data_IF_079661006226
#
_entry.id   IF_079661006226
#
_cell.length_a   1.000
_cell.length_b   1.000
_cell.length_c   1.000
_cell.angle_alpha   90.00
_cell.angle_beta   90.00
_cell.angle_gamma   90.00
#
_symmetry.space_group_name_H-M   'P 1'
#
loop_
_entity.id
_entity.type
_entity.pdbx_description
1 polymer ?
#
# COMPACT_ATOMS: atom_id res chain seq x y z
N UNK A 1 -31.38 -40.56 11.09
CA UNK A 1 -31.74 -39.40 11.74
C UNK A 1 -30.35 -39.02 12.58
N UNK A 2 -29.51 -38.32 12.22
CA UNK A 2 -28.33 -37.44 13.10
C UNK A 2 -28.28 -36.23 12.75
N UNK A 3 -29.18 -35.46 13.63
CA UNK A 3 -29.04 -33.73 13.80
C UNK A 3 -27.55 -33.24 14.28
N UNK A 4 -27.03 -32.36 13.59
CA UNK A 4 -26.01 -31.89 13.53
C UNK A 4 -26.35 -30.38 14.32
N UNK A 5 -26.11 -30.65 15.89
CA UNK A 5 -26.37 -29.09 16.21
C UNK A 5 -25.56 -28.05 15.89
N UNK A 6 -25.94 -27.37 14.78
CA UNK A 6 -25.43 -26.09 14.18
C UNK A 6 -26.32 -24.96 15.51
N UNK A 7 -25.36 -24.82 16.16
CA UNK A 7 -25.73 -23.81 17.51
C UNK A 7 -25.15 -22.42 16.04
N UNK A 8 -25.89 -21.62 16.58
CA UNK A 8 -25.74 -20.68 15.86
C UNK A 8 -24.47 -19.97 16.22
N UNK A 9 -23.84 -19.37 15.53
CA UNK A 9 -22.24 -18.17 15.93
C UNK A 9 -22.81 -16.93 16.88
N UNK A 10 -22.97 -17.05 18.21
CA UNK A 10 -23.81 -15.78 18.81
C UNK A 10 -23.11 -14.53 18.52
N UNK A 11 -24.37 -13.31 18.23
CA UNK A 11 -24.10 -12.86 17.42
C UNK A 11 -22.87 -11.96 18.44
N UNK A 12 -22.44 -11.66 19.11
CA UNK A 12 -21.34 -10.92 20.36
C UNK A 12 -20.22 -11.59 19.53
N UNK A 13 -19.83 -12.36 18.19
CA UNK A 13 -18.53 -12.98 17.70
C UNK A 13 -18.62 -11.69 17.22
N UNK A 14 -19.62 -10.84 16.60
CA UNK A 14 -19.32 -10.08 15.50
C UNK A 14 -18.62 -8.09 16.34
N UNK A 15 -18.84 -8.19 17.20
CA UNK A 15 -18.47 -7.13 18.34
C UNK A 15 -17.30 -7.05 18.98
N UNK A 16 -16.69 -6.04 18.48
CA UNK A 16 -15.01 -5.67 19.15
C UNK A 16 -15.14 -6.14 20.63
N UNK A 17 -14.45 -6.82 21.78
CA UNK A 17 -14.84 -6.84 23.22
C UNK A 17 -13.87 -5.72 24.06
N UNK A 18 -14.27 -5.33 24.60
CA UNK A 18 -13.46 -4.59 25.73
C UNK A 18 -12.03 -4.18 25.70
N UNK A 19 -11.67 -5.43 26.11
CA UNK A 19 -10.05 -5.44 25.52
C UNK A 19 -9.51 -5.01 24.23
N UNK A 20 -10.25 -5.41 23.21
CA UNK A 20 -10.11 -5.62 21.45
C UNK A 20 -9.91 -3.60 21.45
N UNK A 21 -10.99 -2.75 21.84
CA UNK A 21 -11.02 -1.92 21.89
C UNK A 21 -9.65 -1.10 22.51
N UNK A 22 -9.74 -1.42 23.85
CA UNK A 22 -8.62 -0.98 24.92
C UNK A 22 -6.97 -1.24 24.06
N UNK A 23 -7.42 -2.48 23.35
CA UNK A 23 -5.81 -2.69 22.61
C UNK A 23 -5.40 -1.77 20.86
N UNK A 24 -6.91 -1.57 20.26
CA UNK A 24 -7.07 -0.58 19.26
C UNK A 24 -6.51 0.48 19.49
N UNK A 25 -7.54 1.22 20.37
CA UNK A 25 -7.06 2.21 21.29
C UNK A 25 -5.84 2.97 21.42
N UNK A 26 -5.11 1.62 22.11
CA UNK A 26 -3.34 1.64 22.27
C UNK A 26 -2.53 2.40 21.46
N UNK A 27 -2.72 1.20 20.18
CA UNK A 27 -1.85 0.97 19.19
C UNK A 27 -2.11 2.24 18.49
N UNK A 28 -3.64 2.69 18.31
CA UNK A 28 -4.00 3.77 17.22
C UNK A 28 -3.83 5.54 17.92
N UNK A 29 -4.00 5.45 19.25
CA UNK A 29 -3.24 6.43 20.56
C UNK A 29 -1.53 6.72 20.11
N UNK A 30 -0.96 5.80 20.12
CA UNK A 30 0.64 5.47 20.09
C UNK A 30 1.06 5.58 18.59
N UNK A 31 0.52 5.36 17.63
CA UNK A 31 0.89 5.73 16.20
C UNK A 31 0.41 7.17 15.95
N UNK A 32 -0.99 7.66 16.28
CA UNK A 32 -1.24 9.20 16.12
C UNK A 32 -0.41 9.93 17.00
N UNK A 33 0.22 10.02 18.14
CA UNK A 33 1.11 10.53 18.72
C UNK A 33 2.43 10.88 17.85
N UNK A 34 3.10 9.38 17.94
CA UNK A 34 3.98 9.62 17.12
C UNK A 34 4.15 10.27 15.86
N UNK A 35 3.02 10.27 14.61
CA UNK A 35 2.92 10.90 13.68
C UNK A 35 2.62 12.06 13.89
N UNK A 36 1.55 12.88 14.36
CA UNK A 36 1.43 14.19 14.76
C UNK A 36 2.73 14.91 15.28
N UNK A 37 3.44 13.80 16.28
CA UNK A 37 5.12 14.64 16.97
C UNK A 37 5.68 14.90 15.65
N UNK A 38 6.06 13.32 14.60
CA UNK A 38 6.86 14.02 13.31
C UNK A 38 6.31 15.27 12.53
N UNK A 39 5.37 15.12 12.42
CA UNK A 39 4.06 16.34 11.31
C UNK A 39 4.60 17.59 12.06
N UNK A 40 4.38 17.73 13.47
CA UNK A 40 4.84 18.90 14.15
C UNK A 40 6.13 19.06 14.58
N UNK A 41 6.95 18.26 13.86
CA UNK A 41 8.60 18.59 13.54
C UNK A 41 8.60 19.33 12.40
N UNK A 42 8.01 18.62 11.50
CA UNK A 42 8.43 19.07 9.98
C UNK A 42 7.35 20.57 9.32
N UNK A 43 6.41 20.48 10.22
CA UNK A 43 5.96 22.03 10.47
C UNK A 43 6.68 23.42 10.81
N UNK A 44 7.32 22.73 12.10
CA UNK A 44 7.98 23.28 13.14
C UNK A 44 9.15 24.41 12.75
N UNK A 45 9.71 23.10 11.84
CA UNK A 45 10.69 23.45 10.63
C UNK A 45 10.26 24.59 9.59
N UNK A 46 9.33 24.19 8.93
CA UNK A 46 8.95 25.04 8.22
C UNK A 46 8.13 26.51 8.24
N UNK A 47 7.72 26.12 9.33
CA UNK A 47 7.56 27.86 10.16
C UNK A 47 8.50 28.38 10.26
N UNK A 48 9.66 28.20 11.02
CA UNK A 48 10.76 28.52 11.72
C UNK A 48 12.17 28.82 10.63
N UNK A 49 11.80 28.30 9.30
CA UNK A 49 13.18 28.45 8.43
C UNK A 49 13.95 29.11 8.39
N UNK A 50 13.58 30.65 8.29
CA UNK A 50 14.36 31.52 8.11
C UNK A 50 14.62 32.36 9.36
N UNK A 51 14.20 31.74 10.83
CA UNK A 51 14.81 32.22 12.12
C UNK A 51 16.29 31.24 12.27
N UNK A 52 16.22 29.54 12.13
CA UNK A 52 16.80 28.80 12.60
C UNK A 52 18.36 28.60 11.49
N UNK A 53 19.44 29.08 12.78
CA UNK A 53 20.50 28.50 11.94
C UNK A 53 21.06 27.28 11.74
N UNK A 54 22.03 26.82 10.64
CA UNK A 54 21.96 26.03 9.76
C UNK A 54 22.01 24.49 10.94
N UNK A 55 23.33 24.70 12.09
CA UNK A 55 23.19 23.51 12.84
C UNK A 55 22.61 23.87 13.77
N UNK A 56 21.64 24.37 13.70
CA UNK A 56 20.39 24.06 14.90
C UNK A 56 19.48 23.48 14.10
N UNK A 57 18.86 23.39 12.84
CA UNK A 57 18.20 22.57 12.47
C UNK A 57 18.69 21.06 12.32
N UNK A 58 20.03 21.17 11.78
CA UNK A 58 20.75 19.42 11.73
C UNK A 58 20.58 18.87 13.41
N UNK A 59 21.16 19.69 14.26
CA UNK A 59 20.96 19.09 15.50
C UNK A 59 20.18 18.76 16.08
N UNK A 60 18.78 19.49 16.23
CA UNK A 60 17.42 19.46 16.62
C UNK A 60 17.10 17.86 15.65
N UNK A 61 17.30 17.70 14.29
CA UNK A 61 16.94 16.53 13.82
C UNK A 61 17.12 15.25 14.45
N UNK A 62 18.67 15.60 14.71
CA UNK A 62 19.88 14.50 15.04
C UNK A 62 19.63 14.04 16.29
N UNK A 63 19.17 14.62 16.95
CA UNK A 63 19.10 14.74 18.44
C UNK A 63 17.95 13.88 18.64
N UNK A 64 16.95 14.27 18.13
CA UNK A 64 15.58 14.08 18.00
C UNK A 64 15.57 12.02 17.55
N UNK A 65 16.64 12.49 16.48
CA UNK A 65 16.50 10.78 15.99
C UNK A 65 17.97 9.81 17.29
N UNK A 66 18.87 9.95 17.60
CA UNK A 66 19.81 9.74 18.29
C UNK A 66 18.91 9.34 19.44
N UNK A 67 18.20 10.51 20.36
CA UNK A 67 17.80 10.37 21.36
C UNK A 67 16.14 8.89 21.50
N UNK A 68 15.62 8.89 20.01
CA UNK A 68 14.44 7.87 19.32
C UNK A 68 15.42 6.59 19.97
N UNK A 69 16.36 6.11 18.55
CA UNK A 69 17.14 5.18 18.85
C UNK A 69 17.84 4.31 20.21
N UNK A 70 18.52 5.23 20.75
CA UNK A 70 18.93 5.34 22.08
C UNK A 70 17.85 5.35 23.02
N UNK A 71 16.31 5.60 23.24
CA UNK A 71 15.08 5.20 23.93
C UNK A 71 14.97 3.85 23.85
N UNK A 72 14.90 3.27 22.38
CA UNK A 72 14.36 1.90 21.51
C UNK A 72 15.53 1.06 22.08
N UNK A 73 16.84 1.28 22.39
CA UNK A 73 17.77 -0.08 22.96
C UNK A 73 17.85 -0.07 24.36
N UNK A 74 17.89 1.23 25.20
CA UNK A 74 18.32 0.94 26.35
C UNK A 74 17.21 1.33 27.85
N UNK A 75 16.06 0.95 26.94
CA UNK A 75 14.80 1.31 27.75
C UNK A 75 14.18 -0.10 27.83
N UNK A 76 13.76 -0.63 29.11
CA UNK A 76 13.04 -1.81 29.03
C UNK A 76 11.53 -1.44 28.72
N UNK A 77 11.23 -0.94 27.60
CA UNK A 77 9.44 -0.86 26.85
C UNK A 77 9.34 -2.42 26.43
N UNK A 78 7.97 -2.51 26.12
CA UNK A 78 7.61 -2.80 25.27
C UNK A 78 7.77 -3.28 23.77
N UNK A 79 7.86 -4.23 23.11
CA UNK A 79 8.25 -4.31 21.56
C UNK A 79 7.82 -3.68 21.03
N UNK A 80 6.60 -3.40 21.12
CA UNK A 80 5.08 -2.35 19.99
C UNK A 80 5.68 -1.20 20.58
N UNK A 81 6.08 -0.24 21.50
CA UNK A 81 6.72 1.21 21.27
C UNK A 81 8.39 1.13 21.25
N UNK A 82 9.02 0.01 21.10
CA UNK A 82 10.20 0.31 20.55
C UNK A 82 9.86 0.32 18.91
N UNK A 83 9.16 -0.32 18.54
CA UNK A 83 8.85 -0.62 17.28
C UNK A 83 8.32 0.48 16.41
N UNK A 84 7.03 1.01 17.49
CA UNK A 84 6.78 2.72 16.84
C UNK A 84 7.52 3.54 17.45
N UNK A 85 8.24 3.89 17.90
CA UNK A 85 9.14 4.49 18.41
C UNK A 85 10.22 4.58 17.17
N UNK A 86 10.89 3.47 16.75
CA UNK A 86 11.49 3.45 15.55
C UNK A 86 11.17 3.80 14.71
N UNK A 87 10.18 3.52 14.13
CA UNK A 87 9.09 3.54 12.82
C UNK A 87 9.57 5.30 13.56
N UNK A 88 9.01 5.83 13.93
CA UNK A 88 9.08 7.47 13.66
C UNK A 88 10.30 8.09 13.66
N UNK A 89 11.97 7.41 14.24
CA UNK A 89 12.99 7.78 13.93
C UNK A 89 13.38 7.52 12.80
N UNK A 90 12.55 6.76 11.74
CA UNK A 90 12.46 6.26 10.00
C UNK A 90 11.79 7.85 9.53
N UNK A 91 10.85 8.36 10.15
CA UNK A 91 10.28 9.18 9.22
C UNK A 91 11.16 10.49 9.33
N UNK A 92 12.14 10.59 10.85
CA UNK A 92 12.85 11.62 11.26
C UNK A 92 14.16 11.58 10.14
N UNK A 93 14.51 10.19 9.60
CA UNK A 93 15.84 10.44 9.19
C UNK A 93 15.11 11.25 7.48
N UNK A 94 14.10 10.51 6.90
CA UNK A 94 13.66 11.52 6.22
C UNK A 94 13.72 13.13 6.23
N UNK A 95 13.07 13.47 7.02
CA UNK A 95 13.25 14.57 7.77
C UNK A 95 14.84 15.04 7.48
N UNK A 96 15.81 14.51 8.12
CA UNK A 96 16.88 15.07 8.28
C UNK A 96 17.29 15.17 6.64
N UNK A 97 16.89 14.16 5.71
CA UNK A 97 17.82 14.48 4.42
C UNK A 97 17.02 15.73 3.74
N UNK A 98 15.65 15.60 3.88
CA UNK A 98 15.30 16.95 3.83
C UNK A 98 15.57 18.10 3.87
N UNK A 99 15.84 18.71 5.56
CA UNK A 99 16.63 19.57 5.76
C UNK A 99 18.17 19.94 5.21
N UNK A 100 18.72 18.78 5.11
CA UNK A 100 20.28 18.96 4.73
C UNK A 100 19.93 19.35 2.84
N UNK A 101 18.78 18.54 2.40
CA UNK A 101 18.85 19.20 0.85
C UNK A 101 18.85 20.75 1.01
N UNK A 102 18.16 21.20 1.61
CA UNK A 102 16.99 22.54 2.02
C UNK A 102 18.49 23.55 2.44
N UNK A 103 19.16 22.95 3.03
CA UNK A 103 20.32 24.24 3.60
C UNK A 103 21.61 24.09 2.69
N UNK A 104 21.95 23.10 1.98
CA UNK A 104 23.37 22.94 1.28
C UNK A 104 22.40 23.38 -0.18
N UNK A 105 21.35 23.52 -0.17
CA UNK A 105 20.91 23.29 -1.88
C UNK A 105 21.25 22.73 -3.04
N UNK A 106 21.74 21.60 -2.47
CA UNK A 106 22.52 20.48 -3.35
C UNK A 106 22.23 20.14 -4.44
N UNK A 107 21.10 20.80 -5.19
CA UNK A 107 21.07 20.64 -6.56
C UNK A 107 19.93 19.81 -6.88
N UNK A 108 20.00 18.34 -5.72
CA UNK A 108 19.45 17.00 -5.89
C UNK A 108 17.75 17.26 -6.23
N UNK A 109 17.96 16.31 -6.94
CA UNK A 109 16.21 15.93 -7.46
C UNK A 109 15.68 15.31 -6.49
N UNK A 110 14.21 15.52 -5.78
CA UNK A 110 13.76 14.43 -5.17
C UNK A 110 14.22 13.00 -5.01
N UNK A 111 13.96 12.52 -6.26
CA UNK A 111 15.03 11.24 -6.06
C UNK A 111 15.77 10.72 -5.13
N UNK A 112 17.04 11.52 -5.08
CA UNK A 112 17.98 11.27 -4.57
C UNK A 112 18.20 11.33 -2.75
N UNK A 113 16.76 12.21 -2.32
CA UNK A 113 16.29 11.91 -0.83
C UNK A 113 15.55 10.92 -0.84
N UNK A 114 14.50 10.38 -1.52
CA UNK A 114 13.66 9.06 -1.66
C UNK A 114 14.39 8.11 -1.34
N UNK A 115 15.94 8.16 -2.76
CA UNK A 115 16.36 6.80 -2.92
C UNK A 115 17.44 7.06 -1.56
N UNK A 116 18.17 7.94 -0.50
CA UNK A 116 18.63 7.70 0.37
C UNK A 116 18.04 7.21 1.28
N UNK A 117 16.35 8.06 1.82
CA UNK A 117 15.41 7.61 3.02
C UNK A 117 14.84 5.90 2.59
N UNK A 118 14.75 5.98 1.35
CA UNK A 118 14.25 4.13 1.16
C UNK A 118 15.73 2.97 1.88
N UNK A 119 16.71 3.79 1.08
CA UNK A 119 18.26 2.90 1.71
C UNK A 119 18.34 2.49 3.47
N UNK A 120 17.82 3.44 4.04
CA UNK A 120 18.11 3.20 5.73
C UNK A 120 16.67 3.16 5.83
N UNK A 121 15.52 3.36 5.42
CA UNK A 121 14.41 2.11 5.99
C UNK A 121 14.50 1.38 5.55
N UNK A 122 15.18 0.39 4.61
CA UNK A 122 15.56 -1.11 4.61
C UNK A 122 16.20 -1.70 5.56
N UNK A 123 17.11 -1.03 6.14
CA UNK A 123 18.21 -1.25 7.62
C UNK A 123 17.36 -1.29 8.60
N UNK A 124 16.27 -0.20 9.14
CA UNK A 124 15.93 -0.33 9.88
C UNK A 124 14.39 -1.33 9.99
N UNK A 125 13.56 -1.58 8.61
CA UNK A 125 13.16 -2.53 8.36
C UNK A 125 13.58 -3.99 8.92
N UNK A 126 14.44 -4.52 8.14
CA UNK A 126 15.20 -5.90 8.91
C UNK A 126 15.54 -5.76 9.82
N UNK A 127 16.11 -5.04 10.65
CA UNK A 127 16.47 -4.76 12.08
C UNK A 127 15.29 -4.93 12.91
N UNK A 128 14.19 -4.04 12.60
CA UNK A 128 12.73 -4.36 13.71
C UNK A 128 11.61 -5.11 13.64
N UNK A 129 12.06 -5.86 12.12
CA UNK A 129 10.82 -6.88 12.05
C UNK A 129 9.47 -6.41 11.85
N UNK A 130 9.07 -5.34 11.62
CA UNK A 130 7.51 -5.29 11.66
C UNK A 130 6.95 -4.85 10.45
N UNK A 131 5.56 -5.20 10.24
CA UNK A 131 5.01 -5.35 9.42
C UNK A 131 4.73 -4.01 8.82
N UNK A 132 4.05 -2.85 9.62
CA UNK A 132 4.15 -1.49 9.15
C UNK A 132 5.85 -0.75 8.58
N UNK A 133 6.59 -0.72 9.13
CA UNK A 133 7.89 -0.50 8.66
C UNK A 133 8.24 -1.20 7.61
N UNK A 134 7.88 -2.56 7.02
CA UNK A 134 7.55 -2.93 5.84
C UNK A 134 7.25 -2.73 4.54
N UNK A 135 6.21 -1.96 4.99
CA UNK A 135 4.89 -1.63 4.43
C UNK A 135 5.80 0.43 3.72
N UNK A 136 6.06 0.76 5.01
CA UNK A 136 6.88 2.05 4.30
C UNK A 136 7.87 1.71 3.65
N UNK A 137 8.74 1.14 3.94
CA UNK A 137 9.63 0.61 3.14
C UNK A 137 9.63 0.44 1.79
N UNK A 138 8.83 -0.77 1.04
CA UNK A 138 7.65 -0.51 0.06
C UNK A 138 7.64 0.44 -0.75
N UNK A 139 6.79 1.46 -0.01
CA UNK A 139 6.24 2.49 -0.52
C UNK A 139 7.33 3.45 -0.98
N UNK A 140 8.26 3.84 -0.19
CA UNK A 140 9.44 4.37 -0.34
C UNK A 140 10.16 4.20 -1.42
N UNK A 141 10.48 3.18 -1.64
CA UNK A 141 10.75 2.21 -2.70
C UNK A 141 10.15 2.58 -4.16
N UNK A 142 8.73 2.52 -3.92
CA UNK A 142 7.71 2.25 -5.37
C UNK A 142 7.85 4.04 -5.56
N UNK A 143 7.68 5.03 -4.63
CA UNK A 143 7.72 6.38 -4.74
C UNK A 143 9.57 6.91 -5.55
N UNK A 144 10.34 6.28 -4.93
CA UNK A 144 11.99 6.44 -5.35
C UNK A 144 11.95 5.63 -6.84
N UNK A 145 11.52 5.09 -7.15
CA UNK A 145 11.03 4.41 -8.62
C UNK A 145 10.45 5.51 -9.44
N UNK A 146 9.10 5.97 -8.72
CA UNK A 146 8.65 6.99 -9.78
C UNK A 146 9.00 8.56 -9.68
N UNK A 147 9.92 8.90 -9.14
CA UNK A 147 10.63 9.99 -8.95
C UNK A 147 11.77 9.53 -9.65
N UNK A 148 12.74 8.68 -10.21
CA UNK A 148 13.30 8.34 -11.01
C UNK A 148 13.04 8.00 -12.29
N UNK A 149 11.98 7.60 -12.41
CA UNK A 149 11.19 7.78 -14.22
C UNK A 149 11.28 9.31 -14.85
N UNK A 150 10.51 9.67 -13.31
CA UNK A 150 10.21 11.20 -13.81
C UNK A 150 10.87 12.29 -13.63
N UNK A 151 11.79 12.12 -13.58
CA UNK A 151 13.38 13.22 -13.49
C UNK A 151 14.29 12.61 -14.02
N UNK A 152 15.08 11.42 -13.76
CA UNK A 152 16.00 10.70 -14.63
C UNK A 152 16.04 10.51 -15.63
N UNK A 153 14.89 9.60 -15.87
CA UNK A 153 14.65 9.47 -17.45
C UNK A 153 13.45 9.52 -18.02
N UNK A 154 13.36 10.95 -18.25
CA UNK A 154 11.83 11.64 -19.06
C UNK A 154 12.09 11.15 -20.52
N UNK A 155 10.90 11.23 -21.22
CA UNK A 155 10.65 10.73 -22.77
C UNK A 155 11.38 8.69 -23.17
N UNK A 156 11.85 8.37 -22.46
CA UNK A 156 11.69 6.93 -22.75
C UNK A 156 10.95 5.82 -22.76
N UNK A 157 9.85 5.68 -23.65
CA UNK A 157 8.90 5.05 -23.18
C UNK A 157 9.10 3.57 -22.83
N UNK A 158 9.58 2.93 -23.39
CA UNK A 158 10.68 1.43 -23.10
C UNK A 158 11.14 1.45 -21.43
N UNK A 159 11.90 1.95 -21.11
CA UNK A 159 12.51 2.05 -19.94
C UNK A 159 11.49 2.80 -18.81
N UNK A 160 10.63 3.72 -19.00
CA UNK A 160 9.62 4.11 -18.30
C UNK A 160 8.76 3.21 -17.83
N UNK A 161 7.62 3.02 -18.88
CA UNK A 161 6.78 1.73 -18.91
C UNK A 161 7.14 0.19 -18.10
N UNK A 162 8.58 0.14 -18.30
CA UNK A 162 9.12 -1.46 -17.56
C UNK A 162 9.34 -0.72 -15.69
N UNK A 163 10.24 0.45 -15.69
CA UNK A 163 10.42 0.91 -14.54
C UNK A 163 8.90 1.12 -13.43
N UNK A 164 7.68 1.70 -14.47
CA UNK A 164 6.59 2.01 -13.40
C UNK A 164 5.88 0.84 -13.34
N UNK A 165 6.37 -0.28 -14.31
CA UNK A 165 5.58 -1.41 -13.88
C UNK A 165 6.63 -2.98 -12.83
N UNK A 166 7.51 -2.48 -12.81
CA UNK A 166 8.29 -3.01 -11.63
C UNK A 166 8.03 -2.57 -10.09
N UNK A 167 7.35 -0.92 -10.50
CA UNK A 167 6.45 -0.88 -9.03
C UNK A 167 5.53 -1.97 -9.02
N UNK A 168 4.59 -2.47 -9.73
CA UNK A 168 3.60 -3.14 -9.50
C UNK A 168 4.15 -4.76 -8.89
N UNK A 169 5.26 -5.28 -9.76
CA UNK A 169 6.03 -6.35 -9.30
C UNK A 169 6.82 -6.58 -7.87
N UNK A 170 7.15 -5.31 -7.66
CA UNK A 170 7.55 -4.89 -6.48
C UNK A 170 6.61 -5.16 -5.41
N UNK A 171 5.35 -4.83 -5.22
CA UNK A 171 4.25 -4.67 -4.60
C UNK A 171 3.90 -6.36 -4.88
N UNK A 172 3.56 -6.82 -6.09
CA UNK A 172 3.08 -8.71 -6.10
C UNK A 172 4.19 -9.69 -5.71
N UNK A 173 5.26 -9.24 -5.83
CA UNK A 173 6.26 -10.67 -5.01
C UNK A 173 6.12 -10.51 -3.73
N UNK A 174 6.09 -9.06 -3.02
CA UNK A 174 5.63 -8.59 -1.80
C UNK A 174 4.74 -9.44 -1.28
N UNK A 175 3.66 -9.42 -1.92
CA UNK A 175 2.14 -9.69 -1.23
C UNK A 175 2.43 -11.45 -1.57
N UNK A 176 2.85 -12.24 -2.77
CA UNK A 176 3.38 -13.52 -2.43
C UNK A 176 4.17 -14.12 -1.44
N UNK A 177 5.34 -13.76 -0.97
CA UNK A 177 6.03 -14.03 0.03
C UNK A 177 5.55 -13.40 1.30
N UNK A 178 4.64 -12.49 1.27
CA UNK A 178 3.62 -12.73 2.57
C UNK A 178 2.40 -13.56 2.48
N UNK A 179 2.01 -14.39 1.66
CA UNK A 179 0.88 -15.02 1.39
C UNK A 179 1.93 -16.30 1.54
N UNK A 180 2.97 -16.73 1.12
CA UNK A 180 3.81 -17.77 1.34
C UNK A 180 4.56 -18.08 2.61
N UNK A 181 4.65 -17.08 3.53
CA UNK A 181 4.42 -16.94 5.02
C UNK A 181 3.59 -17.00 5.86
N UNK A 182 2.36 -16.66 5.36
CA UNK A 182 1.19 -17.10 6.08
C UNK A 182 0.70 -18.89 6.10
N UNK A 183 0.65 -19.41 4.90
CA UNK A 183 0.43 -20.76 4.75
C UNK A 183 1.94 -21.54 5.45
N UNK A 184 2.68 -21.13 5.76
CA UNK A 184 3.95 -21.75 6.78
C UNK A 184 3.73 -21.61 7.61
N UNK A 185 2.70 -20.08 8.44
CA UNK A 185 2.53 -20.10 9.70
C UNK A 185 3.54 -18.98 10.62
N UNK A 186 4.91 -18.66 9.58
CA UNK A 186 5.76 -17.62 9.89
C UNK A 186 5.29 -15.90 9.87
N UNK A 187 3.96 -15.83 9.40
CA UNK A 187 3.69 -14.57 9.70
C UNK A 187 2.28 -14.43 10.62
N UNK A 188 2.89 -13.94 11.61
CA UNK A 188 1.73 -13.31 12.68
C UNK A 188 0.15 -12.77 12.26
N UNK A 189 -0.82 -13.69 12.70
CA UNK A 189 -2.26 -13.56 12.28
C UNK A 189 -2.34 -12.31 12.02
N UNK A 190 -2.16 -11.29 12.96
CA UNK A 190 -2.49 -9.78 13.52
C UNK A 190 -2.11 -9.02 12.21
N UNK A 191 -1.08 -9.78 11.40
CA UNK A 191 -0.34 -9.46 10.47
C UNK A 191 -1.32 -9.31 8.81
N UNK A 192 -2.19 -9.91 8.43
CA UNK A 192 -2.93 -10.48 7.63
C UNK A 192 -3.27 -8.97 6.80
N UNK A 193 -3.86 -8.59 7.52
CA UNK A 193 -4.00 -6.28 6.77
C UNK A 193 -2.94 -6.36 5.66
N UNK A 194 -1.39 -6.71 6.21
CA UNK A 194 -0.35 -6.24 5.40
C UNK A 194 -0.63 -7.24 3.91
N UNK A 195 -1.07 -8.17 4.13
CA UNK A 195 -1.29 -8.96 2.27
C UNK A 195 -2.27 -8.08 1.99
N UNK A 196 -3.35 -7.90 1.97
CA UNK A 196 -4.78 -7.18 1.64
C UNK A 196 -4.46 -6.09 1.20
N UNK A 197 -3.49 -5.58 1.72
CA UNK A 197 -3.02 -4.16 1.48
C UNK A 197 -2.48 -4.07 0.27
N UNK A 198 -0.86 -5.50 0.42
CA UNK A 198 0.01 -4.91 -0.52
C UNK A 198 -0.94 -5.83 -1.91
N UNK A 199 -1.68 -6.43 -1.96
CA UNK A 199 -2.44 -7.20 -2.81
C UNK A 199 -3.40 -5.78 -3.40
N UNK A 200 -3.41 -5.39 -2.70
CA UNK A 200 -4.67 -3.98 -3.05
C UNK A 200 -4.16 -3.11 -3.72
N UNK A 201 -2.45 -3.00 -3.47
CA UNK A 201 -2.01 -1.82 -4.37
C UNK A 201 -1.74 -2.12 -5.60
N UNK A 202 -1.56 -3.69 -5.48
CA UNK A 202 -0.99 -4.26 -6.75
C UNK A 202 -1.74 -4.27 -7.70
N UNK A 203 -3.20 -5.19 -7.30
CA UNK A 203 -4.75 -4.73 -8.52
C UNK A 203 -4.93 -2.96 -8.95
N UNK A 204 -4.88 -2.06 -7.87
CA UNK A 204 -5.28 -0.83 -8.20
C UNK A 204 -3.50 -0.58 -9.05
N UNK A 205 -3.00 -1.02 -8.72
CA UNK A 205 -1.66 0.61 -9.76
C UNK A 205 -1.65 -0.27 -10.99
N UNK A 206 -1.92 -2.23 -10.97
CA UNK A 206 -1.47 -2.55 -12.37
C UNK A 206 -2.91 -2.19 -13.04
N UNK A 207 -3.94 -2.18 -12.70
CA UNK A 207 -5.14 -1.13 -13.20
C UNK A 207 -5.25 0.04 -13.69
N UNK A 208 -4.37 1.17 -13.21
CA UNK A 208 -3.99 2.09 -13.38
C UNK A 208 -2.99 2.40 -14.45
N UNK A 209 -2.09 1.85 -14.35
CA UNK A 209 -0.90 1.71 -15.73
C UNK A 209 -2.02 1.39 -16.70
N UNK A 210 -2.35 0.25 -16.77
CA UNK A 210 -3.09 -0.08 -18.06
C UNK A 210 -3.90 0.84 -18.33
N UNK A 211 -4.89 1.52 -17.84
CA UNK A 211 -5.95 2.10 -18.04
C UNK A 211 -4.94 3.43 -18.78
N UNK A 212 -4.37 3.87 -18.14
CA UNK A 212 -3.56 5.11 -18.41
C UNK A 212 -2.76 4.90 -19.68
N UNK A 213 -2.10 3.31 -20.39
CA UNK A 213 -1.74 3.17 -21.29
C UNK A 213 -2.76 2.88 -22.40
N UNK A 214 -4.11 2.69 -22.15
CA UNK A 214 -5.21 2.83 -23.25
C UNK A 214 -5.56 4.12 -23.55
N UNK A 215 -5.32 5.03 -22.28
CA UNK A 215 -5.26 6.61 -22.77
C UNK A 215 -4.42 7.59 -23.31
N UNK A 216 -3.47 7.21 -23.12
CA UNK A 216 -2.15 7.51 -24.09
C UNK A 216 -1.56 7.16 -24.76
N UNK A 217 -1.89 7.31 -26.41
CA UNK A 217 -1.14 6.96 -27.35
C UNK A 217 -0.06 7.07 -27.73
N UNK A 218 0.97 7.35 -26.71
CA UNK A 218 2.55 7.66 -27.01
C UNK A 218 3.02 6.40 -25.94
N UNK A 219 1.85 5.66 -25.16
CA UNK A 219 2.66 4.62 -24.45
C UNK A 219 2.67 3.74 -24.45
N UNK A 220 3.54 2.87 -24.35
CA UNK A 220 3.59 1.40 -24.47
C UNK A 220 2.43 -0.03 -23.68
N UNK A 221 1.57 -0.08 -24.49
CA UNK A 221 0.54 -0.69 -23.95
C UNK A 221 0.41 -2.53 -23.22
N UNK A 222 2.03 -2.84 -24.01
CA UNK A 222 2.11 -4.12 -24.00
C UNK A 222 2.82 -4.49 -22.74
N UNK A 223 3.10 -3.84 -22.23
CA UNK A 223 3.93 -4.09 -20.84
C UNK A 223 2.98 -4.10 -19.68
N UNK A 224 2.34 -3.33 -19.38
CA UNK A 224 1.15 -3.06 -18.54
C UNK A 224 0.30 -4.15 -18.62
N UNK A 225 -0.37 -4.60 -20.35
CA UNK A 225 -1.24 -5.15 -19.84
C UNK A 225 -0.99 -6.72 -19.86
N UNK A 226 -0.26 -6.54 -20.23
CA UNK A 226 1.20 -8.53 -19.66
C UNK A 226 1.21 -8.57 -18.24
N UNK A 227 1.67 -7.53 -17.63
CA UNK A 227 1.39 -7.86 -16.10
C UNK A 227 0.54 -8.08 -15.74
N UNK A 228 -0.94 -7.27 -16.24
CA UNK A 228 -2.68 -7.13 -15.53
C UNK A 228 -2.73 -8.56 -16.02
N UNK A 229 -2.43 -9.12 -17.25
CA UNK A 229 -3.04 -10.81 -17.47
C UNK A 229 -2.39 -11.35 -16.32
N UNK A 230 -0.88 -11.32 -16.28
CA UNK A 230 -0.34 -12.57 -15.71
C UNK A 230 -1.10 -12.45 -14.26
N UNK A 231 -0.81 -11.13 -13.95
CA UNK A 231 -1.29 -11.28 -12.32
C UNK A 231 -2.58 -11.46 -11.67
N UNK A 232 -3.59 -10.89 -12.99
CA UNK A 232 -4.77 -11.25 -12.55
C UNK A 232 -5.11 -12.73 -12.35
N UNK A 233 -4.52 -13.43 -13.53
CA UNK A 233 -4.74 -14.81 -13.83
C UNK A 233 -4.66 -15.91 -12.55
N UNK A 234 -3.36 -15.35 -12.16
CA UNK A 234 -2.61 -15.62 -10.40
C UNK A 234 -3.75 -15.78 -9.78
N UNK A 235 -4.16 -14.22 -9.24
CA UNK A 235 -5.01 -13.86 -8.42
C UNK A 235 -6.44 -14.35 -8.74
N UNK A 236 -6.81 -14.55 -9.55
CA UNK A 236 -8.16 -15.73 -9.90
C UNK A 236 -7.98 -17.29 -9.40
N UNK A 237 -6.94 -17.82 -9.93
CA UNK A 237 -6.43 -19.27 -9.32
C UNK A 237 -6.26 -19.19 -8.10
N UNK A 238 -5.44 -18.34 -7.26
CA UNK A 238 -5.20 -18.21 -5.92
C UNK A 238 -5.89 -17.92 -4.80
N UNK A 239 -7.17 -16.88 -5.40
CA UNK A 239 -8.11 -16.78 -4.87
C UNK A 239 -9.42 -17.93 -4.93
N UNK A 240 -9.24 -18.89 -6.02
CA UNK A 240 -10.07 -19.98 -5.99
C UNK A 240 -9.39 -21.28 -5.19
N UNK A 241 -8.38 -21.37 -5.22
CA UNK A 241 -7.88 -22.73 -4.74
C UNK A 241 -7.91 -22.67 -2.59
N UNK A 242 -8.04 -21.04 -2.67
CA UNK A 242 -7.96 -20.77 -1.45
C UNK A 242 -9.32 -20.62 -0.98
N UNK A 243 -10.38 -20.40 -1.56
CA UNK A 243 -11.75 -20.45 -1.29
C UNK A 243 -11.53 -18.45 -0.96
N UNK A 244 -11.00 -17.33 -0.87
CA UNK A 244 -10.52 -16.14 -1.10
C UNK A 244 -11.78 -15.37 -2.03
N UNK A 245 -12.71 -14.67 -0.99
CA UNK A 245 -13.66 -14.20 -1.79
C UNK A 245 -12.90 -12.68 -1.70
N UNK A 246 -12.43 -12.09 -1.37
CA UNK A 246 -11.51 -10.83 -1.45
C UNK A 246 -10.67 -10.80 -2.85
N UNK A 247 -9.69 -11.67 -3.51
CA UNK A 247 -9.33 -11.91 -4.93
C UNK A 247 -10.39 -11.89 -6.08
N UNK A 248 -11.64 -12.85 -5.79
CA UNK A 248 -12.46 -12.67 -6.51
C UNK A 248 -13.95 -11.78 -6.72
N UNK A 249 -13.50 -10.94 -6.09
CA UNK A 249 -14.07 -9.33 -5.66
C UNK A 249 -13.07 -7.96 -6.54
N UNK A 250 -12.21 -8.09 -5.71
CA UNK A 250 -11.54 -6.75 -6.66
C UNK A 250 -10.98 -7.03 -7.77
N UNK A 251 -10.72 -8.40 -8.45
CA UNK A 251 -9.85 -8.77 -9.65
C UNK A 251 -10.78 -8.43 -11.08
N UNK A 252 -12.37 -8.70 -10.98
CA UNK A 252 -13.57 -8.55 -11.72
C UNK A 252 -13.62 -7.46 -11.77
N UNK A 253 -13.75 -6.52 -10.31
CA UNK A 253 -14.13 -5.51 -10.33
C UNK A 253 -12.97 -4.40 -11.27
N UNK A 254 -11.69 -4.83 -10.68
CA UNK A 254 -11.10 -3.94 -11.33
C UNK A 254 -10.75 -3.88 -12.73
N UNK A 255 -11.09 -5.56 -13.39
CA UNK A 255 -11.47 -5.80 -14.71
C UNK A 255 -12.38 -4.59 -15.41
N UNK A 256 -13.51 -4.92 -14.92
CA UNK A 256 -15.07 -4.33 -15.20
C UNK A 256 -14.02 -2.54 -15.27
N UNK A 257 -13.53 -2.16 -14.65
CA UNK A 257 -12.86 -0.52 -14.59
C UNK A 257 -12.04 -0.61 -16.01
N UNK A 258 -11.34 -1.78 -16.51
CA UNK A 258 -10.16 -1.57 -16.91
C UNK A 258 -11.15 -1.44 -18.96
N UNK A 259 -12.04 -2.61 -18.76
CA UNK A 259 -12.77 -2.43 -20.14
C UNK A 259 -13.64 -1.13 -20.49
N UNK A 260 -14.40 -0.62 -19.01
CA UNK A 260 -15.04 0.44 -19.10
C UNK A 260 -14.18 1.90 -19.79
N UNK A 261 -12.97 1.24 -19.34
CA UNK A 261 -12.05 2.60 -19.83
C UNK A 261 -11.66 2.39 -21.43
N UNK A 262 -11.75 1.15 -21.59
CA UNK A 262 -11.30 0.75 -23.29
C UNK A 262 -12.32 1.45 -23.66
N UNK A 263 -13.93 0.94 -23.41
CA UNK A 263 -15.02 1.13 -24.27
C UNK A 263 -14.88 3.30 -24.18
N UNK A 264 -14.92 3.71 -22.90
CA UNK A 264 -14.99 5.52 -23.16
C UNK A 264 -14.07 5.67 -24.47
N UNK A 265 -12.43 4.97 -24.37
CA UNK A 265 -11.47 5.73 -24.96
C UNK A 265 -11.96 5.84 -26.77
N UNK A 266 -12.00 4.39 -26.98
CA UNK A 266 -12.37 4.24 -28.37
C UNK A 266 -13.71 4.01 -28.96
N UNK A 267 -14.93 3.82 -28.28
CA UNK A 267 -16.52 4.08 -28.50
C UNK A 267 -16.53 5.00 -29.55
N UNK A 268 -15.83 6.21 -29.68
CA UNK A 268 -16.38 7.32 -30.70
C UNK A 268 -17.90 7.47 -30.56
N UNK A 269 -18.46 7.51 -29.45
CA UNK A 269 -19.63 7.97 -29.28
C UNK A 269 -20.12 9.58 -28.48
N UNK A 270 -21.04 9.77 -28.91
CA UNK A 270 -21.19 11.69 -28.67
C UNK A 270 -21.31 11.04 -27.11
N UNK A 271 -21.23 12.34 -26.22
CA UNK A 271 -21.03 12.25 -25.19
C UNK A 271 -22.41 12.08 -24.36
N UNK A 272 -23.60 12.05 -24.82
CA UNK A 272 -24.63 11.60 -23.72
C UNK A 272 -24.95 10.18 -24.08
N UNK A 273 -24.72 9.62 -25.00
CA UNK A 273 -24.46 8.13 -25.42
C UNK A 273 -23.77 7.74 -24.45
N UNK A 274 -22.33 8.15 -24.53
CA UNK A 274 -21.41 7.48 -23.54
C UNK A 274 -21.49 7.07 -22.39
N UNK A 275 -22.19 7.90 -21.67
CA UNK A 275 -22.78 8.23 -20.41
C UNK A 275 -23.73 7.53 -20.17
N UNK A 276 -24.72 7.41 -20.85
CA UNK A 276 -25.82 6.77 -20.88
C UNK A 276 -25.20 4.98 -20.79
N UNK A 277 -24.27 4.45 -21.99
CA UNK A 277 -24.01 3.18 -21.69
C UNK A 277 -22.78 2.86 -20.82
N UNK A 278 -21.93 3.85 -20.32
CA UNK A 278 -21.08 3.69 -19.49
C UNK A 278 -21.92 3.60 -18.04
N UNK A 279 -22.50 4.32 -17.55
CA UNK A 279 -24.04 3.92 -16.70
C UNK A 279 -24.00 2.29 -16.73
N UNK A 280 -24.63 1.85 -17.55
CA UNK A 280 -25.17 0.58 -17.95
C UNK A 280 -23.87 -0.17 -17.91
N UNK A 281 -23.27 -0.32 -18.44
CA UNK A 281 -21.97 -1.25 -18.20
C UNK A 281 -21.76 -1.64 -16.62
N UNK A 282 -21.17 -0.21 -15.68
CA UNK A 282 -21.09 0.09 -14.61
C UNK A 282 -21.88 -0.75 -13.64
N UNK A 283 -23.31 -0.40 -14.20
CA UNK A 283 -24.31 -1.25 -13.16
C UNK A 283 -24.96 -2.53 -12.85
N UNK A 284 -24.81 -3.00 -14.19
CA UNK A 284 -24.71 -4.40 -14.74
C UNK A 284 -23.81 -4.97 -14.44
N UNK A 285 -22.17 -4.67 -15.03
CA UNK A 285 -21.05 -5.37 -14.39
C UNK A 285 -20.87 -5.50 -12.65
N UNK A 286 -21.17 -4.41 -11.88
CA UNK A 286 -21.17 -4.21 -10.37
C UNK A 286 -22.22 -5.21 -10.13
N UNK A 287 -23.14 -5.29 -10.58
CA UNK A 287 -25.02 -6.36 -9.90
C UNK A 287 -24.14 -7.17 -10.40
N UNK A 288 -23.83 -8.12 -11.62
CA UNK A 288 -23.32 -9.38 -11.88
C UNK A 288 -22.18 -9.58 -10.86
N UNK A 289 -21.26 -9.04 -10.91
CA UNK A 289 -20.04 -9.59 -9.48
C UNK A 289 -20.61 -9.80 -8.20
N UNK A 290 -21.41 -8.70 -7.66
CA UNK A 290 -21.98 -9.08 -6.06
C UNK A 290 -22.84 -10.40 -6.21
N UNK A 291 -23.35 -10.60 -7.37
CA UNK A 291 -24.48 -11.95 -7.40
C UNK A 291 -23.28 -12.99 -7.48
N UNK A 292 -22.04 -12.73 -8.33
CA UNK A 292 -21.65 -14.28 -8.90
C UNK A 292 -20.74 -14.55 -7.15
N UNK A 293 -20.65 -13.33 -6.86
CA UNK A 293 -19.63 -13.23 -5.35
C UNK A 293 -20.53 -14.07 -4.12
N UNK A 294 -22.11 -13.80 -4.20
CA UNK A 294 -22.93 -13.89 -3.29
C UNK A 294 -22.82 -15.91 -3.21
N UNK A 295 -23.11 -15.99 -4.75
CA UNK A 295 -23.50 -17.09 -5.42
C UNK A 295 -22.21 -18.01 -4.80
N UNK A 296 -20.90 -18.07 -4.56
CA UNK A 296 -19.75 -18.33 -4.56
C UNK A 296 -19.46 -18.50 -3.06
N UNK A 297 -20.60 -17.40 -2.38
CA UNK A 297 -20.24 -17.43 -0.64
C UNK A 297 -21.49 -18.75 -0.43
N UNK A 298 -22.49 -18.43 -0.76
CA UNK A 298 -23.42 -19.49 -0.41
C UNK A 298 -22.99 -20.53 -0.70
N UNK A 299 -22.35 -20.87 -2.27
CA UNK A 299 -21.39 -22.61 -2.19
C UNK A 299 -20.82 -22.94 -1.73
N UNK A 300 -19.38 -22.51 -1.04
CA UNK A 300 -18.07 -22.45 0.07
C UNK A 300 -18.67 -22.34 0.99
N UNK A 301 -19.52 -21.62 1.79
CA UNK A 301 -19.33 -21.16 3.23
C UNK A 301 -21.16 -22.03 4.09
N UNK A 302 -21.84 -22.23 2.84
CA UNK A 302 -23.19 -22.57 3.20
C UNK A 302 -24.29 -21.35 3.56
N UNK A 303 -25.70 -21.41 3.33
CA UNK A 303 -26.73 -20.59 3.83
C UNK A 303 -26.73 -19.81 5.36
N UNK A 304 -26.10 -18.58 5.32
CA UNK A 304 -26.48 -18.41 6.83
C UNK A 304 -28.03 -17.38 6.96
N UNK A 305 -28.89 -19.34 7.49
CA UNK A 305 -30.45 -18.64 7.91
C UNK A 305 -30.43 -18.45 9.00
#
# INVERSE_FOLDING_TARGET
MEKSDFSPLPRQALYANKRQWNQFLSIFLLAAGIGFTVAGIIFFFAYNWDELPKFAKLGMVEVLLATSVLLAVFTRWSTLVKQVLLTGATFLTGTLFAVFGQIYQTGADAYHLFLGWTLFTFLWAVAIRFAPLWLTFIGLLSITIWLYVIQIVPGHSWTSALLTSAVTWICATSTIVAERMNIKGQLNKRNHWLISLLSLATIIHTSYLTMAAICEDNTILSVPLASTILLFSVGLWFGRKQKNLYYLATIPFATLMILLTTFISHSNLRNVNLFLFAGIIVITGTTLIIYSILHLKRQWYGTEE
#
